data_IF_247485767251
#
_entry.id   IF_247485767251
#
_cell.length_a   1.000
_cell.length_b   1.000
_cell.length_c   1.000
_cell.angle_alpha   90.00
_cell.angle_beta   90.00
_cell.angle_gamma   90.00
#
_symmetry.space_group_name_H-M   'P 1'
#
loop_
_entity.id
_entity.type
_entity.pdbx_description
1 polymer ?
#
# COMPACT_ATOMS: atom_id res chain seq x y z
N UNK A 1 16.84 -5.24 -5.87
CA UNK A 1 15.53 -4.50 -5.66
C UNK A 1 13.76 -5.50 -5.63
N UNK A 2 13.80 -5.01 -3.99
CA UNK A 2 12.46 -5.53 -3.20
C UNK A 2 11.17 -4.85 -3.48
N UNK A 3 9.74 -5.37 -4.08
CA UNK A 3 9.08 -4.59 -3.75
C UNK A 3 7.70 -5.32 -3.25
N UNK A 4 7.03 -4.37 -2.80
CA UNK A 4 5.96 -4.84 -1.67
C UNK A 4 4.81 -4.26 -2.52
N UNK A 5 3.65 -5.18 -2.52
CA UNK A 5 2.47 -4.38 -3.58
C UNK A 5 1.61 -5.23 -2.42
N UNK A 6 0.81 -3.71 -2.12
CA UNK A 6 -0.45 -3.56 -1.73
C UNK A 6 -1.52 -3.73 -2.37
N UNK A 7 -2.72 -4.33 -2.22
CA UNK A 7 -4.16 -4.44 -3.51
C UNK A 7 -5.24 -3.92 -2.48
N UNK A 8 -5.70 -2.80 -2.31
CA UNK A 8 -6.96 -2.82 -1.44
C UNK A 8 -8.19 -2.97 -2.26
N UNK A 9 -8.83 -3.85 -1.75
CA UNK A 9 -10.35 -4.03 -2.32
C UNK A 9 -11.25 -2.90 -2.17
N UNK A 10 -12.57 -3.19 -2.89
CA UNK A 10 -13.43 -1.87 -2.91
C UNK A 10 -13.92 -1.54 -1.26
N UNK A 11 -13.58 -0.28 -0.54
CA UNK A 11 -14.04 -0.09 0.38
C UNK A 11 -15.89 0.36 0.97
N UNK A 12 -16.14 -0.18 1.92
CA UNK A 12 -17.49 0.12 1.84
C UNK A 12 -17.81 1.78 1.51
N UNK A 13 -16.52 2.84 1.84
CA UNK A 13 -17.28 4.23 1.46
C UNK A 13 -16.14 4.94 0.88
N UNK A 14 -16.28 4.62 -0.23
CA UNK A 14 -14.69 5.60 -0.83
C UNK A 14 -14.41 6.85 -0.29
N UNK A 15 -15.00 7.69 -0.25
CA UNK A 15 -14.92 9.17 0.11
C UNK A 15 -14.07 8.78 1.61
N UNK A 16 -14.55 8.11 2.63
CA UNK A 16 -13.92 8.14 3.77
C UNK A 16 -12.41 7.20 3.76
N UNK A 17 -12.76 6.68 2.73
CA UNK A 17 -11.10 5.52 2.58
C UNK A 17 -10.51 6.67 1.96
N UNK A 18 -10.28 7.31 0.94
CA UNK A 18 -9.79 8.35 -0.02
C UNK A 18 -8.89 9.58 1.36
N UNK A 19 -9.92 10.28 2.25
CA UNK A 19 -9.63 10.89 2.89
C UNK A 19 -8.77 10.31 4.40
N UNK A 20 -8.90 9.16 4.72
CA UNK A 20 -8.01 8.32 6.03
C UNK A 20 -6.89 8.11 5.23
N UNK A 21 -6.60 7.96 3.77
CA UNK A 21 -5.73 7.33 3.14
C UNK A 21 -4.54 8.33 2.97
N UNK A 22 -4.89 9.90 2.42
CA UNK A 22 -4.33 10.72 2.22
C UNK A 22 -4.00 11.62 3.54
N UNK A 23 -5.01 11.49 4.61
CA UNK A 23 -4.20 12.37 5.66
C UNK A 23 -3.86 11.45 6.85
N UNK A 24 -4.03 10.09 7.09
CA UNK A 24 -3.58 9.66 7.74
C UNK A 24 -2.48 8.71 7.59
N UNK A 25 -2.91 7.95 6.39
CA UNK A 25 -1.88 6.47 6.49
C UNK A 25 -1.17 6.62 5.47
N UNK A 26 -0.84 7.11 4.39
CA UNK A 26 0.29 8.20 3.87
C UNK A 26 1.32 8.04 4.30
N UNK A 27 1.25 9.49 5.42
CA UNK A 27 2.20 10.12 5.89
C UNK A 27 2.76 9.30 6.66
N UNK A 28 2.24 7.90 7.30
CA UNK A 28 2.76 6.97 7.93
C UNK A 28 3.83 6.09 7.12
N UNK A 29 3.49 6.14 5.99
CA UNK A 29 4.71 5.50 5.11
C UNK A 29 5.67 6.51 4.82
N UNK A 30 5.65 7.87 4.48
CA UNK A 30 6.54 8.83 4.46
C UNK A 30 7.84 8.29 5.79
N UNK A 31 7.38 8.00 6.76
CA UNK A 31 7.88 8.14 8.23
C UNK A 31 8.94 7.25 8.09
N UNK A 32 8.98 6.05 7.42
CA UNK A 32 9.20 4.52 7.14
C UNK A 32 11.10 4.97 6.40
N UNK A 33 11.72 4.77 7.39
CA UNK A 33 12.57 4.34 6.56
C UNK A 33 13.10 3.55 5.68
N UNK A 34 14.12 3.32 4.91
CA UNK A 34 14.14 2.15 4.41
C UNK A 34 13.37 2.11 2.74
N UNK A 35 12.14 2.58 2.83
CA UNK A 35 11.61 2.70 1.64
C UNK A 35 11.84 3.21 0.63
N UNK A 36 12.39 2.97 -0.57
CA UNK A 36 13.40 3.52 -1.77
C UNK A 36 12.51 4.52 -2.59
N UNK A 37 11.27 4.15 -2.70
CA UNK A 37 10.20 4.91 -3.62
C UNK A 37 8.92 4.27 -3.15
N UNK A 38 7.68 5.39 -3.03
CA UNK A 38 6.35 4.67 -2.91
C UNK A 38 5.54 5.20 -4.30
N UNK A 39 4.84 4.37 -4.82
CA UNK A 39 4.02 4.70 -5.87
C UNK A 39 2.39 3.99 -5.73
N UNK A 40 1.76 5.37 -5.63
CA UNK A 40 -0.10 5.16 -5.32
C UNK A 40 -0.59 4.97 -6.68
N UNK A 41 -1.59 3.92 -6.79
CA UNK A 41 -2.49 4.10 -8.01
C UNK A 41 -4.05 3.89 -7.38
N UNK A 42 -4.80 4.49 -7.72
CA UNK A 42 -6.05 4.30 -8.06
C UNK A 42 -6.94 4.03 -9.19
N UNK A 43 -7.30 2.50 -9.28
CA UNK A 43 -7.87 2.12 -10.51
C UNK A 43 -8.90 2.77 -11.26
N UNK A 44 -8.95 2.81 -12.55
CA UNK A 44 -10.36 3.01 -13.19
C UNK A 44 -11.01 2.14 -13.42
N UNK A 45 -12.31 2.23 -14.23
CA UNK A 45 -12.87 1.19 -14.58
C UNK A 45 -12.47 0.63 -15.67
N UNK A 46 -13.13 -0.78 -16.02
CA UNK A 46 -11.95 -1.36 -17.17
C UNK A 46 -12.72 -0.71 -18.70
N UNK A 47 -12.11 -1.16 -19.27
CA UNK A 47 -12.54 -0.44 -20.98
C UNK A 47 -14.16 -0.80 -21.05
N UNK A 48 -14.75 -1.60 -20.49
CA UNK A 48 -15.99 -2.11 -20.82
C UNK A 48 -17.10 -1.61 -19.85
N UNK A 49 -16.64 -0.83 -18.55
CA UNK A 49 -17.43 -0.10 -17.81
C UNK A 49 -17.47 -0.65 -16.82
N UNK A 50 -16.56 -2.13 -16.53
CA UNK A 50 -17.12 -2.50 -15.36
C UNK A 50 -16.17 -2.06 -14.01
N UNK A 51 -16.56 -2.64 -12.90
CA UNK A 51 -15.15 -2.07 -11.92
C UNK A 51 -14.33 -3.09 -11.76
N UNK A 52 -13.24 -2.59 -11.60
CA UNK A 52 -11.80 -2.96 -11.41
C UNK A 52 -11.79 -3.94 -10.39
N UNK A 53 -10.82 -5.19 -10.56
CA UNK A 53 -10.91 -6.15 -9.48
C UNK A 53 -10.37 -5.32 -8.01
N UNK A 54 -9.98 -4.55 -7.62
CA UNK A 54 -9.60 -4.00 -6.79
C UNK A 54 -9.48 -2.31 -6.50
N UNK A 55 -9.31 -1.74 -5.67
CA UNK A 55 -9.93 -0.34 -5.87
C UNK A 55 -8.44 0.98 -6.02
N UNK A 56 -7.40 0.54 -5.03
CA UNK A 56 -6.08 1.22 -5.11
C UNK A 56 -5.33 0.23 -4.82
N UNK A 57 -3.65 0.83 -5.27
CA UNK A 57 -3.02 -0.39 -5.06
C UNK A 57 -1.68 0.65 -4.70
N UNK A 58 -0.66 0.06 -3.45
CA UNK A 58 0.23 1.23 -3.45
C UNK A 58 1.65 0.28 -3.96
N UNK A 59 2.48 0.28 -3.78
CA UNK A 59 3.61 -0.34 -4.34
C UNK A 59 5.31 0.20 -3.65
N UNK A 60 5.67 -0.70 -2.94
CA UNK A 60 7.15 -0.02 -2.21
C UNK A 60 8.12 -0.69 -2.63
N UNK A 61 9.34 0.52 -2.49
CA UNK A 61 10.52 -0.46 -3.42
C UNK A 61 11.55 -0.74 -2.27
N UNK A 62 12.46 -1.17 -2.16
CA UNK A 62 13.25 -1.71 -1.05
C UNK A 62 14.36 -1.95 -1.90
N UNK A 63 16.18 -1.72 -1.02
CA UNK A 63 16.84 -2.21 -2.13
C UNK A 63 17.09 -3.66 -2.00
N UNK A 64 16.69 -4.50 -1.01
CA UNK A 64 16.72 -5.72 -0.93
C UNK A 64 16.26 -6.38 0.40
N UNK A 65 16.24 -7.78 0.42
CA UNK A 65 15.22 -8.57 1.50
C UNK A 65 15.70 -7.21 2.98
N UNK A 66 16.73 -7.70 3.17
CA UNK A 66 16.92 -7.33 4.45
C UNK A 66 16.79 -5.95 4.87
N UNK A 67 17.37 -5.11 3.67
CA UNK A 67 16.15 -3.63 4.23
C UNK A 67 14.82 -3.24 4.53
N UNK A 68 14.23 -4.51 3.79
CA UNK A 68 13.06 -4.41 3.15
C UNK A 68 12.18 -4.65 4.92
N UNK A 69 13.46 -6.12 5.16
CA UNK A 69 12.71 -6.17 6.86
C UNK A 69 13.48 -5.36 7.72
N UNK A 70 13.76 -4.87 7.70
CA UNK A 70 14.50 -3.64 8.90
C UNK A 70 13.52 -2.85 8.63
N UNK A 71 12.85 -2.21 7.09
CA UNK A 71 12.22 -1.09 7.00
C UNK A 71 10.63 -1.82 8.30
N UNK A 72 10.32 -2.90 8.07
CA UNK A 72 9.00 -3.35 7.75
C UNK A 72 9.09 -3.40 9.80
N UNK A 73 9.99 -4.08 10.55
CA UNK A 73 10.49 -4.62 11.53
C UNK A 73 10.30 -2.83 12.72
N UNK A 74 10.41 -2.15 12.01
CA UNK A 74 10.89 -0.75 12.39
C UNK A 74 9.47 -0.14 12.96
N UNK A 75 9.65 0.55 14.34
CA UNK A 75 8.12 1.13 14.70
C UNK A 75 7.33 1.71 13.75
N UNK A 76 8.05 2.18 13.30
CA UNK A 76 6.94 3.37 12.02
C UNK A 76 6.65 1.87 10.94
N UNK A 77 7.22 1.12 10.55
CA UNK A 77 6.99 0.04 9.81
C UNK A 77 5.33 -0.58 10.00
N UNK A 78 6.13 -0.95 11.80
CA UNK A 78 4.85 -1.99 12.23
C UNK A 78 3.72 -0.79 12.28
N UNK A 79 3.24 0.36 12.75
CA UNK A 79 2.86 1.09 12.63
C UNK A 79 1.93 1.18 11.16
N UNK A 80 2.59 1.51 10.20
CA UNK A 80 2.39 1.73 9.06
C UNK A 80 1.20 0.19 8.91
N UNK A 81 1.41 -0.54 9.07
CA UNK A 81 1.23 -2.42 8.81
C UNK A 81 0.19 -2.23 9.85
N UNK A 82 -0.30 -1.82 10.97
CA UNK A 82 -1.20 -2.00 11.85
C UNK A 82 -2.40 -1.00 11.47
N UNK A 83 -2.59 0.13 11.04
CA UNK A 83 -3.00 1.13 10.54
C UNK A 83 -3.62 0.48 9.17
N UNK A 84 -3.74 -0.47 8.34
CA UNK A 84 -4.52 -0.64 7.40
C UNK A 84 -5.71 -1.27 7.86
N UNK A 85 -5.76 -2.29 9.37
CA UNK A 85 -7.35 -2.39 9.96
C UNK A 85 -8.09 -1.43 10.10
N UNK A 86 -7.45 -0.16 10.42
CA UNK A 86 -8.65 1.16 10.32
C UNK A 86 -8.68 1.65 9.05
N UNK A 87 -8.83 1.35 7.75
CA UNK A 87 -9.37 2.29 6.93
C UNK A 87 -9.72 0.86 5.83
N UNK A 88 -8.94 -0.30 5.60
CA UNK A 88 -8.81 -0.86 4.58
C UNK A 88 -10.17 -1.99 4.76
N UNK A 89 -11.18 -1.40 4.68
CA UNK A 89 -12.54 -2.26 4.68
C UNK A 89 -12.75 -3.02 3.62
N UNK A 90 -12.40 -3.19 2.67
CA UNK A 90 -12.72 -3.99 1.71
C UNK A 90 -11.67 -5.20 1.88
N UNK A 91 -10.74 -5.15 2.53
CA UNK A 91 -9.56 -6.34 2.72
C UNK A 91 -7.95 -5.58 2.48
N UNK A 92 -7.51 -6.28 2.75
CA UNK A 92 -6.09 -5.81 1.81
C UNK A 92 -5.59 -7.84 0.98
N UNK A 93 -4.44 -7.79 0.14
CA UNK A 93 -3.63 -8.22 -0.39
C UNK A 93 -2.57 -7.95 -0.54
N UNK A 94 -1.38 -8.35 0.23
CA UNK A 94 -0.30 -7.90 0.13
C UNK A 94 0.83 -9.46 -0.30
N UNK A 95 1.68 -8.46 -0.84
CA UNK A 95 2.32 -9.35 -2.12
C UNK A 95 4.21 -8.85 -2.02
N UNK A 96 5.19 -9.39 -1.72
CA UNK A 96 6.47 -9.24 -2.74
C UNK A 96 7.16 -10.17 -3.75
N UNK A 97 8.14 -9.30 -4.25
CA UNK A 97 8.30 -9.81 -5.42
C UNK A 97 10.04 -9.22 -5.40
N UNK A 98 10.60 -10.33 -5.94
CA UNK A 98 11.95 -9.25 -6.72
C UNK A 98 11.56 -8.60 -7.98
N UNK A 99 12.00 -6.92 -8.14
CA UNK A 99 11.90 -6.22 -9.41
C UNK A 99 12.90 -6.90 -10.41
N UNK A 100 12.44 -7.34 -11.83
CA UNK A 100 13.40 -7.61 -12.65
C UNK A 100 13.16 -6.63 -13.76
N UNK A 101 14.52 -6.46 -14.38
CA UNK A 101 14.21 -5.33 -15.44
C UNK A 101 14.79 -5.98 -16.94
#
# INVERSE_FOLDING_TARGET
MIKGTVLYGHPNDPGVFDRYYNETHLPLVTKTQGILKAEYTKFLPNPDGSAPAYYRMAELYFAGPAEMQQALSSPEGQAMAADLGNFATGGVTILFGTVES
#
